data_IF_097616258898
#
_entry.id   IF_097616258898
#
_cell.length_a   1.000
_cell.length_b   1.000
_cell.length_c   1.000
_cell.angle_alpha   90.00
_cell.angle_beta   90.00
_cell.angle_gamma   90.00
#
_symmetry.space_group_name_H-M   'P 1'
#
loop_
_entity.id
_entity.type
_entity.pdbx_description
1 polymer ?
#
# COMPACT_ATOMS: atom_id res chain seq x y z
N UNK A 1 20.63 9.31 -8.84
CA UNK A 1 19.07 9.75 -9.21
C UNK A 1 17.74 9.47 -8.29
N UNK A 2 16.87 10.14 -8.09
CA UNK A 2 15.80 10.00 -7.33
C UNK A 2 14.36 9.51 -8.59
N UNK A 3 14.04 8.47 -8.18
CA UNK A 3 13.11 8.02 -9.19
C UNK A 3 12.30 7.23 -8.39
N UNK A 4 10.55 7.17 -9.29
CA UNK A 4 9.30 6.91 -8.49
C UNK A 4 8.86 5.81 -8.93
N UNK A 5 8.34 4.63 -7.85
CA UNK A 5 7.58 3.71 -8.33
C UNK A 5 6.26 3.58 -7.87
N UNK A 6 5.15 2.83 -8.57
CA UNK A 6 3.77 2.80 -8.49
C UNK A 6 2.99 1.40 -8.51
N UNK A 7 2.57 1.34 -7.52
CA UNK A 7 2.34 -0.25 -7.05
C UNK A 7 0.60 -0.05 -6.78
N UNK A 8 -0.35 -0.60 -7.70
CA UNK A 8 -1.80 -0.39 -6.88
C UNK A 8 -2.08 -1.95 -6.71
N UNK A 9 -2.66 -2.33 -5.96
CA UNK A 9 -4.16 -3.31 -5.58
C UNK A 9 -4.95 -2.88 -5.44
N UNK A 10 -6.20 -3.93 -6.10
CA UNK A 10 -7.32 -3.79 -6.23
C UNK A 10 -8.32 -5.13 -5.42
N UNK A 11 -9.35 -4.93 -5.39
CA UNK A 11 -10.23 -6.02 -5.18
C UNK A 11 -10.21 -6.52 -3.60
N UNK A 12 -9.61 -5.65 -2.58
CA UNK A 12 -9.21 -6.18 -0.97
C UNK A 12 -10.57 -6.53 -0.27
N UNK A 13 -10.52 -8.17 -0.39
CA UNK A 13 -11.78 -8.93 0.41
C UNK A 13 -11.10 -9.46 1.47
N UNK A 14 -9.82 -9.12 2.10
CA UNK A 14 -9.37 -9.90 3.03
C UNK A 14 -8.33 -8.69 3.45
N UNK A 15 -9.12 -8.47 4.88
CA UNK A 15 -8.06 -7.38 5.92
C UNK A 15 -7.01 -7.81 6.58
N UNK A 16 -5.77 -8.76 5.84
CA UNK A 16 -5.13 -8.85 6.73
C UNK A 16 -3.69 -8.62 6.28
N UNK A 17 -2.57 -8.67 6.50
CA UNK A 17 -1.18 -8.45 6.05
C UNK A 17 -1.05 -9.05 4.68
N UNK A 18 0.12 -7.94 3.95
CA UNK A 18 -0.37 -8.35 2.69
C UNK A 18 1.68 -8.18 2.48
N UNK A 19 1.83 -9.08 1.24
CA UNK A 19 3.50 -8.60 1.34
C UNK A 19 3.30 -7.97 -0.67
N UNK A 20 4.14 -6.92 -1.18
CA UNK A 20 4.64 -6.92 -2.96
C UNK A 20 6.40 -6.88 -2.81
N UNK A 21 6.92 -7.05 -3.66
CA UNK A 21 8.32 -6.30 -3.87
C UNK A 21 8.37 -5.86 -5.19
N UNK A 22 9.37 -4.31 -5.04
CA UNK A 22 9.44 -3.57 -5.75
C UNK A 22 9.80 -4.56 -7.50
N UNK A 23 9.21 -3.78 -8.48
CA UNK A 23 10.17 -4.85 -9.70
C UNK A 23 11.48 -4.10 -9.70
N UNK A 24 12.24 -3.01 -9.18
CA UNK A 24 13.62 -2.80 -8.52
C UNK A 24 13.89 -2.08 -7.14
N UNK A 25 14.85 -3.36 -7.22
CA UNK A 25 15.42 -2.88 -5.17
C UNK A 25 15.75 -1.30 -5.51
N UNK A 26 15.39 -0.63 -4.43
CA UNK A 26 15.95 0.82 -4.43
C UNK A 26 17.80 0.49 -3.74
N UNK A 27 18.20 1.53 -3.74
CA UNK A 27 19.50 1.25 -2.90
C UNK A 27 18.98 1.19 -1.25
N UNK A 28 18.35 2.06 -0.81
CA UNK A 28 17.98 2.12 0.35
C UNK A 28 16.21 1.88 0.80
N UNK A 29 15.68 1.89 2.22
CA UNK A 29 14.29 2.03 2.18
C UNK A 29 13.88 3.06 1.85
N UNK A 30 12.87 3.08 0.45
CA UNK A 30 12.04 4.44 0.01
C UNK A 30 11.31 4.68 0.99
N UNK A 31 11.26 6.09 0.76
CA UNK A 31 9.58 6.88 1.23
C UNK A 31 8.59 6.27 0.63
N UNK A 32 7.92 5.63 1.14
CA UNK A 32 6.77 5.60 0.59
C UNK A 32 5.05 5.86 1.48
N UNK A 33 4.83 6.32 0.10
CA UNK A 33 3.09 7.17 -0.05
C UNK A 33 2.03 6.13 -0.21
N UNK A 34 1.24 6.21 0.07
CA UNK A 34 -0.27 5.57 0.11
C UNK A 34 -1.77 5.95 -0.27
N UNK A 35 -2.17 5.75 -0.68
CA UNK A 35 -3.99 6.26 -0.66
C UNK A 35 -4.53 5.33 -1.14
N UNK A 36 -5.93 5.40 -0.53
CA UNK A 36 -6.74 4.35 -0.72
C UNK A 36 -8.32 4.80 -0.98
N UNK A 37 -8.87 4.65 -1.64
CA UNK A 37 -9.85 4.78 -2.85
C UNK A 37 -11.04 3.60 -2.77
N UNK A 38 -12.00 4.06 -2.17
CA UNK A 38 -13.30 3.17 -1.65
C UNK A 38 -14.86 3.99 -2.65
N UNK A 39 -15.39 3.15 -2.57
CA UNK A 39 -16.73 3.02 -3.36
C UNK A 39 -17.79 3.24 -2.45
N UNK A 40 -17.85 3.75 -1.23
CA UNK A 40 -18.89 3.94 -0.11
C UNK A 40 -18.75 5.38 -0.07
N UNK A 41 -19.94 5.82 -0.22
CA UNK A 41 -20.31 7.66 0.36
C UNK A 41 -21.03 7.35 2.19
N UNK A 42 -20.86 6.99 2.79
CA UNK A 42 -20.94 7.13 3.85
C UNK A 42 -19.80 6.94 4.90
N UNK A 43 -20.34 7.21 6.09
CA UNK A 43 -19.37 7.02 7.49
C UNK A 43 -18.22 5.75 7.35
N UNK A 44 -17.35 5.80 7.31
CA UNK A 44 -16.62 4.75 7.10
C UNK A 44 -15.07 5.40 6.83
N UNK A 45 -13.79 4.03 7.62
CA UNK A 45 -12.33 4.65 7.08
C UNK A 45 -11.58 3.81 7.00
N UNK A 46 -10.76 3.57 5.95
CA UNK A 46 -9.89 2.54 5.55
C UNK A 46 -8.48 2.79 5.18
N UNK A 47 -7.41 2.12 5.65
CA UNK A 47 -6.39 2.85 5.53
C UNK A 47 -5.41 1.32 5.38
N UNK A 48 -4.44 1.43 5.41
CA UNK A 48 -3.18 0.71 4.88
C UNK A 48 -1.92 1.40 6.38
N UNK A 49 -1.19 0.43 6.85
CA UNK A 49 -0.66 0.76 7.73
C UNK A 49 1.13 -0.31 7.51
N UNK A 50 1.97 0.37 6.43
CA UNK A 50 3.08 -0.24 5.88
C UNK A 50 4.07 0.01 7.52
N UNK A 51 4.27 -1.60 7.22
CA UNK A 51 4.92 -1.87 8.54
C UNK A 51 6.67 -1.61 8.78
N UNK A 52 6.97 -1.11 9.48
CA UNK A 52 8.92 -0.93 9.70
C UNK A 52 9.92 -1.84 9.45
N UNK A 53 9.05 -3.22 9.27
CA UNK A 53 9.70 -4.46 8.59
C UNK A 53 10.15 -4.48 7.09
N UNK A 54 9.64 -3.57 6.35
CA UNK A 54 9.33 -2.86 4.75
C UNK A 54 11.37 -2.59 4.79
N UNK A 55 11.62 -3.01 3.50
CA UNK A 55 13.07 -2.77 3.42
C UNK A 55 12.92 -2.29 1.91
N UNK A 56 14.18 -2.16 1.67
CA UNK A 56 14.20 -1.66 0.06
C UNK A 56 13.88 -2.23 -1.14
N UNK A 57 13.68 -3.63 -0.89
CA UNK A 57 12.85 -4.12 -2.18
C UNK A 57 11.34 -4.69 -1.70
N UNK A 58 11.56 -5.04 -0.50
CA UNK A 58 9.91 -5.71 -0.17
C UNK A 58 9.40 -4.51 0.96
N UNK A 59 7.71 -4.63 0.64
CA UNK A 59 6.81 -3.78 1.44
C UNK A 59 6.50 -4.47 2.10
N UNK A 60 5.84 -4.84 3.23
CA UNK A 60 5.01 -5.21 4.23
C UNK A 60 3.96 -4.19 4.77
N UNK A 61 2.63 -4.66 4.30
CA UNK A 61 1.75 -3.90 4.99
C UNK A 61 0.28 -4.35 5.22
N UNK A 62 -0.23 -3.75 6.36
CA UNK A 62 -1.56 -4.19 6.82
C UNK A 62 -2.55 -3.41 6.60
N UNK A 63 -3.49 -3.93 5.65
CA UNK A 63 -4.61 -3.15 5.20
C UNK A 63 -6.60 -3.28 6.24
N UNK A 64 -6.80 -2.25 6.42
CA UNK A 64 -7.39 -2.10 7.79
C UNK A 64 -8.95 -1.48 6.89
N UNK A 65 -10.11 -1.86 7.22
CA UNK A 65 -11.26 -1.41 7.13
C UNK A 65 -11.70 -1.35 9.26
N UNK A 66 -13.23 -0.41 8.98
CA UNK A 66 -13.55 -0.01 10.60
C UNK A 66 -14.86 0.76 9.57
N UNK A 67 -16.17 -0.19 10.59
CA UNK A 67 -17.06 0.53 10.38
C UNK A 67 -18.00 -1.19 9.37
N UNK A 68 -17.79 -1.96 9.33
CA UNK A 68 -17.85 -3.17 8.53
C UNK A 68 -18.90 -2.99 7.24
N UNK A 69 -18.32 -2.00 6.65
CA UNK A 69 -18.54 -2.20 5.36
C UNK A 69 -18.68 -3.33 4.32
N UNK A 70 -16.92 -4.14 4.76
CA UNK A 70 -16.59 -5.05 3.93
C UNK A 70 -16.51 -4.77 2.58
N UNK A 71 -16.37 -3.48 2.05
CA UNK A 71 -16.50 -3.21 0.28
C UNK A 71 -16.14 -4.04 -0.67
N UNK A 72 -15.18 -4.97 -0.76
CA UNK A 72 -14.47 -5.45 -1.29
C UNK A 72 -14.03 -4.76 -2.56
N UNK A 73 -14.54 -3.58 -2.98
CA UNK A 73 -14.53 -2.80 -4.17
C UNK A 73 -13.12 -1.44 -3.28
N UNK A 74 -12.10 -1.81 -3.15
CA UNK A 74 -11.09 -0.96 -2.61
C UNK A 74 -9.82 -1.13 -3.77
N UNK A 75 -9.16 -0.09 -3.51
CA UNK A 75 -7.95 0.60 -4.36
C UNK A 75 -7.25 1.09 -3.64
N UNK A 76 -5.90 0.11 -3.52
CA UNK A 76 -4.41 1.05 -2.80
C UNK A 76 -3.56 0.90 -3.94
N UNK A 77 -3.28 2.27 -3.38
CA UNK A 77 -1.93 2.78 -4.26
C UNK A 77 -0.61 2.99 -3.35
N UNK A 78 0.64 2.50 -4.11
CA UNK A 78 1.56 2.81 -2.96
C UNK A 78 2.75 3.64 -4.55
N UNK A 79 3.27 4.72 -3.78
CA UNK A 79 4.21 5.62 -4.33
C UNK A 79 5.84 5.22 -3.48
N UNK A 80 6.84 4.86 -3.79
CA UNK A 80 7.97 3.96 -3.09
C UNK A 80 9.06 5.71 -3.90
N UNK A 81 9.50 6.12 -3.29
CA UNK A 81 10.25 7.58 -3.39
C UNK A 81 11.91 7.05 -3.38
N UNK A 82 12.65 7.26 -4.16
CA UNK A 82 13.96 6.73 -3.40
C UNK A 82 14.86 6.62 -4.71
N UNK A 83 16.33 6.23 -4.36
CA UNK A 83 17.25 5.94 -5.66
C UNK A 83 17.27 4.65 -5.83
N UNK A 84 17.61 4.34 -7.09
CA UNK A 84 17.80 2.85 -7.74
C UNK A 84 19.05 2.80 -7.69
N UNK A 85 18.93 1.20 -7.14
CA UNK A 85 20.27 0.63 -7.53
C UNK A 85 20.98 0.60 -8.78
#
# INVERSE_FOLDING_TARGET
MYQTYWYDENDLKVWTQKEFTWAISFTETPQIFTSVTTSVNYSHDCGVNVLSSSNNSKVLYHYYEHGNPNQGLCRIQFLGIGRWK
#
